data_IF_648708850769
#
_entry.id   IF_648708850769
#
_cell.length_a   1.000
_cell.length_b   1.000
_cell.length_c   1.000
_cell.angle_alpha   90.00
_cell.angle_beta   90.00
_cell.angle_gamma   90.00
#
_symmetry.space_group_name_H-M   'P 1'
#
loop_
_entity.id
_entity.type
_entity.pdbx_description
1 polymer ?
#
# COMPACT_ATOMS: atom_id res chain seq x y z
N UNK A 1 -16.81 -5.58 -19.76
CA UNK A 1 -16.02 -6.25 -18.63
C UNK A 1 -16.74 -5.77 -17.40
N UNK A 2 -17.57 -7.11 -16.80
CA UNK A 2 -18.04 -6.89 -15.11
C UNK A 2 -16.82 -6.29 -14.52
N UNK A 3 -17.32 -5.28 -13.56
CA UNK A 3 -16.85 -4.68 -12.87
C UNK A 3 -16.39 -5.45 -10.98
N UNK A 4 -15.24 -5.60 -11.33
CA UNK A 4 -15.13 -6.53 -9.55
C UNK A 4 -15.88 -5.74 -8.63
N UNK A 5 -17.00 -6.33 -7.56
CA UNK A 5 -17.34 -5.97 -6.45
C UNK A 5 -16.66 -5.12 -5.48
N UNK A 6 -15.46 -5.70 -4.68
CA UNK A 6 -14.98 -5.19 -4.19
C UNK A 6 -13.61 -3.95 -4.46
N UNK A 7 -14.52 -2.63 -3.88
CA UNK A 7 -13.55 -1.77 -4.72
C UNK A 7 -12.37 -1.21 -3.33
N UNK A 8 -11.11 -0.84 -4.03
CA UNK A 8 -10.10 -0.59 -2.90
C UNK A 8 -9.99 0.80 -3.34
N UNK A 9 -9.51 1.86 -2.33
CA UNK A 9 -9.63 3.18 -2.70
C UNK A 9 -8.02 3.15 -2.61
N UNK A 10 -7.47 3.96 -3.08
CA UNK A 10 -6.30 4.63 -3.71
C UNK A 10 -5.75 5.95 -3.35
N UNK A 11 -5.43 6.33 -2.58
CA UNK A 11 -4.99 8.05 -2.19
C UNK A 11 -3.39 8.09 -2.74
N UNK A 12 -3.44 8.83 -3.62
CA UNK A 12 -2.49 9.17 -4.64
C UNK A 12 -1.84 10.68 -5.35
N UNK A 13 -1.11 10.06 -6.64
CA UNK A 13 -0.88 11.53 -6.85
C UNK A 13 -2.22 11.66 -8.81
N UNK A 14 -3.28 10.32 -8.09
CA UNK A 14 -3.89 10.20 -9.15
C UNK A 14 -3.54 9.44 -10.56
N UNK A 15 -4.20 9.07 -11.75
CA UNK A 15 -4.29 8.24 -12.44
C UNK A 15 -4.19 8.93 -13.76
N UNK A 16 -3.44 8.96 -15.33
CA UNK A 16 -3.87 9.38 -16.47
C UNK A 16 -4.85 8.51 -16.84
N UNK A 17 -5.45 8.93 -17.48
CA UNK A 17 -6.49 8.16 -18.34
C UNK A 17 -5.80 7.28 -19.92
N UNK A 18 -6.01 6.87 -20.37
CA UNK A 18 -5.66 6.19 -21.50
C UNK A 18 -4.04 5.31 -21.25
N UNK A 19 -4.94 4.42 -20.04
CA UNK A 19 -3.34 3.55 -19.83
C UNK A 19 -4.32 1.96 -19.76
N UNK A 20 -4.08 1.19 -20.82
CA UNK A 20 -4.94 -0.16 -21.00
C UNK A 20 -5.05 -0.58 -20.24
N UNK A 21 -4.16 -0.91 -19.48
CA UNK A 21 -4.10 -1.72 -17.77
C UNK A 21 -4.94 -1.47 -16.95
N UNK A 22 -5.17 -0.37 -16.81
CA UNK A 22 -5.62 0.07 -15.85
C UNK A 22 -7.45 0.51 -15.76
N UNK A 23 -7.89 1.59 -17.03
CA UNK A 23 -8.96 2.40 -17.55
C UNK A 23 -10.07 1.09 -17.31
N UNK A 24 -10.13 0.15 -17.80
CA UNK A 24 -11.35 -1.07 -17.18
C UNK A 24 -11.15 -0.90 -15.68
N UNK A 25 -10.88 -0.89 -15.02
CA UNK A 25 -10.63 -1.19 -13.41
C UNK A 25 -10.33 -0.06 -12.40
N UNK A 26 -9.95 1.19 -12.97
CA UNK A 26 -9.85 2.48 -12.04
C UNK A 26 -10.78 3.34 -12.17
N UNK A 27 -11.76 3.97 -11.43
CA UNK A 27 -12.19 5.18 -11.58
C UNK A 27 -11.42 6.26 -10.95
N UNK A 28 -11.51 7.16 -12.01
CA UNK A 28 -10.38 8.31 -11.05
C UNK A 28 -11.47 9.25 -10.37
N UNK A 29 -11.15 10.25 -9.40
CA UNK A 29 -11.67 11.54 -8.88
C UNK A 29 -10.61 12.87 -8.33
N UNK A 30 -10.74 13.70 -8.84
CA UNK A 30 -9.73 14.40 -8.58
C UNK A 30 -9.94 15.14 -7.54
N UNK A 31 -9.71 15.08 -6.50
CA UNK A 31 -9.96 16.24 -4.75
C UNK A 31 -9.42 17.10 -4.89
N UNK A 32 -8.27 17.56 -5.94
CA UNK A 32 -7.38 18.83 -5.72
C UNK A 32 -8.13 20.12 -6.54
N UNK A 33 -8.65 19.68 -7.74
CA UNK A 33 -8.93 20.59 -8.12
C UNK A 33 -7.71 21.50 -9.35
N UNK A 34 -6.44 20.90 -9.31
CA UNK A 34 -5.63 21.64 -10.00
C UNK A 34 -4.76 20.82 -10.84
N UNK A 35 -4.37 21.32 -11.85
CA UNK A 35 -3.47 20.81 -12.24
C UNK A 35 -2.30 19.65 -12.30
N UNK A 36 -2.87 18.12 -13.20
CA UNK A 36 -1.74 16.97 -12.12
C UNK A 36 -0.20 17.21 -12.70
N UNK A 37 0.54 16.65 -11.51
CA UNK A 37 2.00 16.41 -12.14
C UNK A 37 2.40 15.21 -12.68
N UNK A 38 3.03 15.23 -13.84
CA UNK A 38 2.92 13.79 -14.17
C UNK A 38 4.16 12.84 -13.55
N UNK A 39 4.55 13.32 -12.67
CA UNK A 39 5.58 12.19 -11.96
C UNK A 39 4.60 11.46 -10.56
N UNK A 40 4.01 12.83 -10.55
CA UNK A 40 2.81 12.14 -9.33
C UNK A 40 1.44 10.83 -10.04
N UNK A 41 1.28 11.60 -10.96
CA UNK A 41 0.66 10.41 -12.33
C UNK A 41 0.90 9.19 -12.45
N UNK A 42 2.31 9.53 -12.75
CA UNK A 42 3.17 8.34 -13.29
C UNK A 42 3.61 7.15 -11.88
N UNK A 43 3.56 7.59 -10.83
CA UNK A 43 3.70 6.83 -9.22
C UNK A 43 2.43 6.36 -8.69
N UNK A 44 1.41 7.35 -8.91
CA UNK A 44 -0.13 6.69 -8.27
C UNK A 44 -0.51 5.66 -9.98
N UNK A 45 -0.49 5.78 -11.03
CA UNK A 45 -0.86 4.65 -11.55
C UNK A 45 0.02 3.37 -11.85
N UNK A 46 1.28 3.18 -11.07
CA UNK A 46 1.99 2.32 -10.94
C UNK A 46 1.37 1.74 -9.15
N UNK A 47 1.05 3.06 -8.56
CA UNK A 47 0.53 1.89 -7.16
C UNK A 47 -1.06 1.90 -7.47
N UNK A 48 -1.66 2.16 -8.57
CA UNK A 48 -2.97 1.21 -9.18
C UNK A 48 -2.41 0.06 -9.78
N UNK A 49 -1.81 -0.08 -10.77
CA UNK A 49 -0.81 -1.38 -10.87
C UNK A 49 -0.80 -2.62 -10.23
N UNK A 50 0.06 -1.83 -9.19
CA UNK A 50 0.35 -2.92 -7.68
C UNK A 50 -0.81 -3.73 -7.05
N UNK A 51 -1.69 -2.40 -6.59
CA UNK A 51 -2.94 -3.01 -6.68
C UNK A 51 -3.83 -3.82 -7.30
N UNK A 52 -4.02 -4.10 -8.49
CA UNK A 52 -4.69 -4.50 -9.28
C UNK A 52 -4.01 -6.51 -9.71
N UNK A 53 -2.65 -6.09 -10.17
CA UNK A 53 -1.94 -7.53 -10.48
C UNK A 53 -0.59 -7.79 -9.73
N UNK A 54 -0.29 -6.96 -8.16
CA UNK A 54 1.01 -7.16 -7.78
C UNK A 54 2.13 -7.45 -8.69
N UNK A 55 2.47 -8.39 -8.54
CA UNK A 55 3.90 -8.99 -9.06
C UNK A 55 3.86 -9.69 -10.43
N UNK A 56 2.69 -9.78 -11.14
CA UNK A 56 2.27 -10.60 -12.22
C UNK A 56 2.64 -9.67 -13.46
N UNK A 57 3.05 -8.46 -13.36
CA UNK A 57 3.47 -7.99 -14.36
C UNK A 57 5.14 -8.13 -14.74
N UNK A 58 5.89 -8.69 -14.04
CA UNK A 58 6.99 -9.46 -13.83
C UNK A 58 7.52 -10.49 -14.83
N UNK A 59 8.24 -9.61 -15.90
CA UNK A 59 8.69 -10.80 -16.99
C UNK A 59 7.40 -10.45 -18.50
N UNK A 60 6.53 -9.52 -18.21
CA UNK A 60 5.99 -9.63 -18.90
C UNK A 60 5.96 -7.84 -19.83
N UNK A 61 5.74 -7.90 -20.94
CA UNK A 61 5.68 -7.04 -22.33
C UNK A 61 4.41 -6.28 -22.16
N UNK A 62 4.17 -4.84 -22.91
CA UNK A 62 2.90 -5.00 -23.32
C UNK A 62 2.16 -5.54 -24.04
N UNK A 63 2.34 -6.47 -24.77
CA UNK A 63 1.70 -7.36 -25.85
C UNK A 63 1.38 -7.99 -24.86
N UNK A 64 1.58 -8.79 -23.84
CA UNK A 64 1.19 -10.32 -23.19
C UNK A 64 0.13 -9.97 -22.60
N UNK A 65 -0.47 -11.17 -22.66
CA UNK A 65 -2.43 -11.28 -22.42
C UNK A 65 -1.39 -11.05 -20.02
N UNK A 66 -2.43 -10.19 -19.65
CA UNK A 66 -2.49 -10.26 -18.28
C UNK A 66 -3.81 -10.57 -17.93
N UNK A 67 -3.86 -11.12 -16.95
CA UNK A 67 -5.50 -11.98 -16.61
C UNK A 67 -6.05 -10.76 -15.42
N UNK A 68 -7.62 -10.77 -16.11
CA UNK A 68 -8.38 -9.63 -14.80
C UNK A 68 -8.15 -9.88 -13.53
N UNK A 69 -8.13 -8.41 -13.52
CA UNK A 69 -7.93 -8.49 -11.76
C UNK A 69 -9.54 -8.43 -10.83
N UNK A 70 -9.23 -9.65 -9.64
CA UNK A 70 -10.08 -9.87 -8.62
C UNK A 70 -11.27 -8.25 -8.12
N UNK A 71 -10.34 -7.22 -8.36
CA UNK A 71 -10.75 -5.69 -7.38
C UNK A 71 -10.97 -4.68 -8.45
N UNK A 72 -11.38 -3.62 -7.89
CA UNK A 72 -11.41 -2.19 -9.00
C UNK A 72 -10.59 -1.32 -7.91
N UNK A 73 -10.83 0.10 -8.58
CA UNK A 73 -10.12 0.83 -7.89
C UNK A 73 -10.96 2.48 -8.04
N UNK A 74 -10.79 2.94 -6.91
CA UNK A 74 -11.54 4.02 -6.79
C UNK A 74 -10.27 5.06 -6.33
N UNK A 75 -9.83 5.70 -7.45
CA UNK A 75 -8.35 6.14 -7.28
C UNK A 75 -8.76 7.64 -6.83
N UNK A 76 -8.14 8.16 -5.85
CA UNK A 76 -8.60 9.66 -5.03
C UNK A 76 -6.98 10.78 -5.44
N UNK A 77 -6.85 11.39 -6.27
CA UNK A 77 -5.98 12.43 -6.42
C UNK A 77 -5.97 13.25 -5.34
N UNK A 78 -5.09 13.13 -4.81
CA UNK A 78 -4.81 14.18 -3.14
C UNK A 78 -3.80 14.87 -3.21
N UNK A 79 -2.82 14.87 -4.54
CA UNK A 79 -1.46 15.73 -4.30
C UNK A 79 -1.75 17.13 -5.64
N UNK A 80 -1.36 17.85 -5.10
CA UNK A 80 -1.33 19.70 -5.52
C UNK A 80 -0.62 19.58 -6.76
N UNK A 81 -0.65 20.41 -7.57
CA UNK A 81 0.21 20.81 -8.42
C UNK A 81 1.73 21.18 -7.59
N UNK A 82 2.89 20.52 -7.36
CA UNK A 82 4.17 21.07 -6.95
C UNK A 82 5.11 21.48 -8.39
N UNK A 83 5.84 22.27 -8.53
CA UNK A 83 6.54 22.90 -9.10
C UNK A 83 7.91 22.12 -9.02
N UNK A 84 8.85 21.67 -9.74
CA UNK A 84 9.79 20.78 -10.22
C UNK A 84 10.77 21.20 -8.93
N UNK A 85 10.60 22.55 -8.81
CA UNK A 85 11.70 23.43 -7.96
C UNK A 85 11.77 22.99 -6.45
N UNK A 86 10.20 22.69 -6.06
CA UNK A 86 9.66 22.82 -4.51
C UNK A 86 9.49 21.38 -3.74
N UNK A 87 10.34 21.41 -2.78
CA UNK A 87 9.90 20.00 -2.12
C UNK A 87 8.55 20.35 -1.39
N UNK A 88 7.95 19.73 -1.54
CA UNK A 88 6.59 19.20 -0.78
C UNK A 88 6.83 19.78 0.62
N UNK A 89 5.88 20.84 0.65
CA UNK A 89 6.07 21.56 2.22
C UNK A 89 4.32 20.55 3.00
N UNK A 90 5.05 20.41 4.46
CA UNK A 90 4.38 19.96 5.43
C UNK A 90 3.02 20.49 5.39
N UNK A 91 3.03 21.67 4.87
CA UNK A 91 1.26 22.28 5.40
C UNK A 91 -0.03 21.86 4.21
N UNK A 92 1.08 21.02 2.89
CA UNK A 92 -0.35 20.78 2.33
C UNK A 92 -0.58 18.98 2.53
N UNK A 93 0.17 18.68 3.42
CA UNK A 93 -0.33 17.66 4.42
C UNK A 93 -1.74 17.74 5.11
N UNK A 94 -1.99 18.53 5.22
CA UNK A 94 -3.30 18.69 6.37
C UNK A 94 -4.42 18.93 5.43
N UNK A 95 -4.01 19.60 4.32
CA UNK A 95 -5.25 19.86 3.63
C UNK A 95 -5.92 17.80 2.39
N UNK A 96 -4.61 17.31 2.79
CA UNK A 96 -4.50 15.75 2.24
C UNK A 96 -5.46 14.84 3.16
N UNK A 97 -4.98 14.81 4.75
CA UNK A 97 -5.73 14.45 5.58
C UNK A 97 -7.03 14.64 5.50
N UNK A 98 -7.70 16.05 5.33
CA UNK A 98 -9.09 16.15 5.40
C UNK A 98 -9.75 15.65 4.23
N UNK A 99 -8.80 15.96 2.74
CA UNK A 99 -9.75 14.89 1.61
C UNK A 99 -9.39 13.39 2.22
N UNK A 100 -8.95 12.93 2.92
CA UNK A 100 -8.95 11.16 3.86
C UNK A 100 -10.25 11.16 4.19
N UNK A 101 -10.49 11.66 5.43
CA UNK A 101 -11.30 11.85 6.57
C UNK A 101 -12.17 11.75 5.75
N UNK A 102 -13.26 13.12 4.71
CA UNK A 102 -13.69 13.13 4.04
C UNK A 102 -14.38 11.81 2.95
N UNK A 103 -13.39 11.77 2.14
CA UNK A 103 -13.65 10.47 1.60
C UNK A 103 -14.18 9.05 2.01
N UNK A 104 -13.40 8.99 3.12
CA UNK A 104 -13.31 7.45 3.81
C UNK A 104 -15.02 7.61 4.59
N UNK A 105 -15.39 8.75 4.93
CA UNK A 105 -16.64 9.34 6.30
C UNK A 105 -17.41 8.89 5.07
N UNK A 106 -17.72 9.24 3.54
CA UNK A 106 -19.05 9.39 2.91
C UNK A 106 -18.68 8.23 1.98
N UNK A 107 -17.79 7.40 1.83
CA UNK A 107 -17.65 6.46 0.83
C UNK A 107 -18.02 4.62 1.72
N UNK A 108 -19.10 4.47 2.47
CA UNK A 108 -19.19 2.85 3.06
C UNK A 108 -19.16 1.94 1.95
N UNK A 109 -19.08 2.67 0.66
CA UNK A 109 -18.80 0.79 -0.27
C UNK A 109 -17.48 0.68 -0.46
N UNK A 110 -16.42 1.74 0.19
CA UNK A 110 -15.20 0.99 0.60
C UNK A 110 -14.69 0.86 1.64
N UNK A 111 -13.75 -0.49 1.50
CA UNK A 111 -13.57 -1.03 3.28
C UNK A 111 -11.96 -1.60 3.20
N UNK A 112 -11.19 -0.99 1.97
CA UNK A 112 -9.86 -1.09 2.08
C UNK A 112 -9.15 0.21 1.77
N UNK A 113 -8.66 0.73 2.10
CA UNK A 113 -8.05 1.71 1.35
C UNK A 113 -6.41 1.71 1.39
N UNK A 114 -5.68 2.11 0.83
CA UNK A 114 -4.07 2.33 0.64
C UNK A 114 -3.59 3.66 0.14
N UNK A 115 -2.61 4.26 1.11
CA UNK A 115 -1.66 5.08 1.30
C UNK A 115 -0.37 5.07 1.30
N UNK A 116 -0.08 5.25 -0.28
CA UNK A 116 1.56 5.27 -0.28
C UNK A 116 2.37 6.60 -0.56
N UNK A 117 2.29 7.15 0.92
CA UNK A 117 2.74 8.41 0.71
C UNK A 117 2.79 8.88 2.85
N UNK A 118 3.49 9.85 2.99
CA UNK A 118 3.24 10.19 4.49
C UNK A 118 4.31 11.37 4.55
N UNK A 119 4.27 12.26 5.72
CA UNK A 119 5.03 13.14 6.05
C UNK A 119 6.69 12.36 6.27
N UNK A 120 7.84 13.23 5.64
CA UNK A 120 8.70 12.91 5.96
C UNK A 120 9.63 13.23 7.33
N UNK A 121 10.23 11.76 7.97
CA UNK A 121 10.73 11.94 8.91
C UNK A 121 10.36 10.55 9.82
N UNK A 122 10.99 10.04 10.66
CA UNK A 122 11.06 9.06 11.43
C UNK A 122 10.09 9.08 12.53
N UNK A 123 9.32 8.13 13.06
CA UNK A 123 8.45 9.03 14.05
C UNK A 123 9.77 8.46 15.62
N UNK A 124 9.89 9.13 16.40
CA UNK A 124 10.70 9.26 17.21
C UNK A 124 10.37 9.17 18.65
N UNK A 125 9.16 9.33 19.04
CA UNK A 125 8.58 9.28 20.25
C UNK A 125 6.94 8.36 20.08
N UNK A 126 6.42 8.53 21.30
CA UNK A 126 5.07 7.68 20.88
C UNK A 126 4.02 8.96 20.91
N UNK A 127 4.11 10.26 20.99
CA UNK A 127 3.42 11.30 20.27
C UNK A 127 2.96 10.71 18.92
N UNK A 128 1.33 10.45 19.30
CA UNK A 128 0.51 10.25 18.06
C UNK A 128 0.14 12.06 17.19
N UNK A 129 0.73 11.90 15.96
CA UNK A 129 0.19 12.92 14.79
C UNK A 129 -1.08 12.39 14.14
N UNK A 130 -1.44 14.01 13.77
CA UNK A 130 -2.92 13.96 12.67
C UNK A 130 -2.87 13.16 12.33
N UNK A 131 -2.11 12.60 11.12
CA UNK A 131 -2.30 11.61 10.41
C UNK A 131 -2.70 10.44 10.94
N UNK A 132 -1.89 9.18 11.47
CA UNK A 132 -2.07 8.86 12.15
C UNK A 132 -3.07 8.48 12.69
N UNK A 133 -3.74 9.43 13.87
CA UNK A 133 -4.70 9.65 14.61
C UNK A 133 -5.81 9.68 13.91
N UNK A 134 -6.28 10.19 12.82
CA UNK A 134 -6.83 10.25 11.58
C UNK A 134 -7.07 8.32 11.10
N UNK A 135 -6.03 8.18 10.46
CA UNK A 135 -6.51 6.92 10.10
C UNK A 135 -6.81 5.87 11.07
N UNK A 136 -6.33 5.68 12.36
CA UNK A 136 -6.65 5.05 13.09
C UNK A 136 -8.11 5.06 14.13
N UNK A 137 -8.80 6.32 14.04
CA UNK A 137 -10.07 7.01 14.54
C UNK A 137 -11.18 6.31 13.26
N UNK A 138 -10.74 6.36 12.01
CA UNK A 138 -11.53 6.22 10.56
C UNK A 138 -11.69 4.49 10.64
N UNK A 139 -10.45 3.98 10.90
CA UNK A 139 -10.55 2.21 10.98
C UNK A 139 -11.25 1.37 12.42
N UNK A 140 -12.04 2.40 13.21
CA UNK A 140 -12.28 1.96 14.74
C UNK A 140 -13.70 2.48 14.58
N UNK A 141 -14.27 3.24 14.15
CA UNK A 141 -15.64 4.24 14.68
C UNK A 141 -16.43 4.19 13.23
N UNK A 142 -16.60 3.12 12.53
CA UNK A 142 -17.58 2.66 10.99
C UNK A 142 -19.13 3.20 11.58
N UNK A 143 -19.70 3.55 11.25
CA UNK A 143 -21.05 4.12 11.29
C UNK A 143 -22.07 2.34 11.09
N UNK A 144 -21.54 1.41 9.80
CA UNK A 144 -21.85 0.52 9.46
C UNK A 144 -21.36 -0.72 10.47
N UNK A 145 -20.67 -0.79 11.28
CA UNK A 145 -19.69 -1.66 12.19
C UNK A 145 -18.96 -2.15 11.57
N UNK A 146 -19.09 -2.18 9.55
CA UNK A 146 -17.70 -2.92 9.46
C UNK A 146 -16.37 -1.54 9.10
N UNK A 147 -15.79 -2.02 9.79
CA UNK A 147 -14.16 -1.11 9.87
C UNK A 147 -13.40 -1.04 9.05
N UNK A 148 -13.35 0.39 8.02
CA UNK A 148 -12.05 0.05 6.88
C UNK A 148 -11.00 -0.36 7.32
N UNK A 149 -10.13 -1.01 6.58
CA UNK A 149 -8.65 -0.90 6.62
C UNK A 149 -7.74 -0.36 5.91
N UNK A 150 -6.59 0.33 6.52
CA UNK A 150 -5.45 0.95 5.26
C UNK A 150 -4.81 -0.18 5.74
N UNK A 151 -3.74 0.22 4.26
CA UNK A 151 -2.78 -0.41 4.08
C UNK A 151 -1.63 0.89 3.48
N UNK A 152 -0.61 0.93 4.80
CA UNK A 152 0.32 2.31 4.61
C UNK A 152 1.81 2.22 4.51
N UNK A 153 2.40 2.23 3.57
CA UNK A 153 4.01 1.97 3.13
C UNK A 153 4.63 2.87 4.30
N UNK A 154 5.46 1.85 4.62
CA UNK A 154 6.12 1.97 6.34
C UNK A 154 7.35 3.60 6.02
N UNK A 155 8.04 3.75 4.85
CA UNK A 155 8.84 4.85 4.47
C UNK A 155 10.17 3.70 3.92
N UNK A 156 10.75 5.02 3.49
CA UNK A 156 11.78 4.65 1.86
C UNK A 156 13.03 4.93 3.05
N UNK A 157 13.34 5.62 4.46
CA UNK A 157 14.87 5.99 4.82
C UNK A 157 15.37 4.87 5.67
N UNK A 158 15.11 3.75 5.37
CA UNK A 158 15.56 2.73 6.14
C UNK A 158 16.89 2.27 6.17
N UNK A 159 17.73 2.98 5.27
CA UNK A 159 19.12 3.31 4.70
C UNK A 159 19.84 4.24 6.13
N UNK A 160 19.24 5.09 6.67
CA UNK A 160 19.41 6.09 7.35
C UNK A 160 19.87 5.61 8.72
N UNK A 161 20.76 6.25 9.81
CA UNK A 161 21.32 5.59 10.98
C UNK A 161 20.38 5.93 11.89
N UNK A 162 20.25 4.91 12.93
CA UNK A 162 18.88 4.90 13.81
C UNK A 162 18.84 6.67 14.64
N UNK A 163 17.77 6.84 15.21
CA UNK A 163 16.50 6.90 14.65
C UNK A 163 15.56 6.98 13.83
N UNK A 164 16.56 7.65 12.62
CA UNK A 164 15.90 8.18 11.36
C UNK A 164 15.82 7.51 10.73
N UNK A 165 15.78 5.92 10.43
CA UNK A 165 15.39 4.88 10.01
C UNK A 165 14.20 4.43 10.22
N UNK A 166 13.47 4.60 11.36
CA UNK A 166 12.25 4.08 11.67
C UNK A 166 11.04 4.40 11.29
N UNK A 167 10.08 3.47 11.08
CA UNK A 167 8.86 3.87 10.24
C UNK A 167 8.75 5.20 10.18
N UNK A 168 7.63 5.86 9.26
CA UNK A 168 7.07 7.08 9.31
C UNK A 168 5.44 6.99 9.40
N UNK A 169 5.15 8.36 9.87
CA UNK A 169 3.73 8.50 9.97
C UNK A 169 2.49 8.17 8.61
N UNK A 170 1.23 7.59 8.15
CA UNK A 170 1.12 6.59 9.43
C UNK A 170 0.82 5.64 9.44
N UNK A 171 2.32 5.07 9.11
CA UNK A 171 2.24 3.30 8.78
C UNK A 171 2.56 2.80 10.62
N UNK A 172 2.48 3.78 11.61
CA UNK A 172 2.70 3.48 12.77
C UNK A 172 1.48 3.77 13.37
N UNK A 173 0.14 3.61 12.80
CA UNK A 173 -1.24 3.12 13.23
C UNK A 173 -1.60 1.75 13.88
N UNK A 174 -2.43 1.90 14.83
CA UNK A 174 -3.04 0.62 15.28
C UNK A 174 -4.10 -0.31 14.67
N UNK A 175 -4.57 0.24 14.36
CA UNK A 175 -6.02 -0.59 13.52
C UNK A 175 -5.94 -0.79 11.72
N UNK A 176 -3.96 -0.42 11.41
CA UNK A 176 -4.01 -0.21 9.84
C UNK A 176 -2.85 -1.62 9.53
N UNK A 177 -2.46 -1.71 8.81
CA UNK A 177 -1.00 -2.56 8.80
C UNK A 177 0.37 -1.37 7.78
N UNK A 178 1.30 -1.44 8.30
CA UNK A 178 1.98 -0.55 7.65
C UNK A 178 3.04 -1.47 7.18
N UNK A 179 3.55 -1.58 5.75
CA UNK A 179 4.08 -2.26 5.07
C UNK A 179 4.88 -2.10 5.00
N UNK A 180 6.37 -3.21 5.19
CA UNK A 180 7.80 -3.11 4.69
C UNK A 180 8.07 -3.15 3.34
N UNK A 181 8.99 -3.14 2.51
CA UNK A 181 9.18 -3.80 1.63
C UNK A 181 10.58 -4.73 1.41
N UNK A 182 10.84 -6.46 0.94
CA UNK A 182 11.51 -6.91 0.67
C UNK A 182 11.87 -7.12 -1.01
N UNK A 183 13.18 -7.62 -0.89
CA UNK A 183 13.59 -7.96 -2.93
C UNK A 183 13.87 -9.31 -2.94
N UNK A 184 14.28 -9.94 -4.19
CA UNK A 184 14.45 -11.22 -4.14
C UNK A 184 16.43 -11.23 -4.63
N UNK A 185 16.88 -12.27 -4.56
CA UNK A 185 18.55 -12.11 -4.62
C UNK A 185 18.34 -13.00 -5.95
N UNK A 186 19.19 -13.12 -6.55
CA UNK A 186 19.51 -14.18 -7.60
C UNK A 186 19.58 -15.58 -7.45
N UNK A 187 19.60 -15.57 -6.55
CA UNK A 187 19.64 -17.39 -5.93
C UNK A 187 18.05 -17.59 -5.50
N UNK A 188 16.96 -16.66 -5.33
CA UNK A 188 15.61 -16.95 -5.00
C UNK A 188 15.68 -16.31 -3.41
N UNK A 189 16.18 -15.91 -2.95
CA UNK A 189 16.47 -15.68 -1.29
C UNK A 189 15.78 -14.36 -1.40
N UNK A 190 14.69 -14.01 -0.49
CA UNK A 190 13.78 -13.14 0.34
C UNK A 190 14.79 -11.93 1.73
N UNK A 191 15.09 -10.54 0.93
CA UNK A 191 15.72 -10.05 2.22
C UNK A 191 14.60 -8.35 2.02
N UNK A 192 15.38 -7.90 3.45
CA UNK A 192 14.20 -6.83 3.60
C UNK A 192 15.31 -5.79 2.28
N UNK A 193 14.54 -4.93 1.95
CA UNK A 193 14.90 -3.85 1.12
C UNK A 193 15.91 -3.12 2.02
N UNK A 194 17.41 -2.80 1.11
CA UNK A 194 17.75 -1.54 2.53
C UNK A 194 17.12 -0.06 2.69
N UNK A 195 16.61 0.32 2.04
CA UNK A 195 15.51 1.50 2.19
C UNK A 195 14.09 1.56 2.90
N UNK A 196 13.25 0.02 2.99
CA UNK A 196 12.23 -0.30 4.16
C UNK A 196 12.38 0.25 5.16
N UNK A 197 12.02 1.35 5.81
CA UNK A 197 11.98 1.91 7.34
C UNK A 197 11.34 0.67 8.24
N UNK A 198 12.30 0.05 9.28
CA UNK A 198 12.24 -0.46 10.49
C UNK A 198 11.46 -0.22 11.47
N UNK A 199 11.43 -0.82 12.92
CA UNK A 199 10.26 -0.72 13.80
C UNK A 199 11.35 -0.11 14.81
N UNK A 200 10.91 -0.07 15.92
CA UNK A 200 9.67 -0.11 16.39
C UNK A 200 8.77 0.71 16.27
N UNK A 201 7.19 0.50 16.30
CA UNK A 201 6.49 1.14 16.27
C UNK A 201 6.27 1.93 17.51
N UNK A 202 5.58 2.74 17.50
CA UNK A 202 4.61 3.67 19.11
C UNK A 202 4.31 2.58 20.26
N UNK A 203 4.37 2.94 21.34
CA UNK A 203 3.47 2.63 22.22
C UNK A 203 1.55 2.23 21.57
N UNK A 204 1.22 0.68 21.96
CA UNK A 204 0.01 0.21 21.10
C UNK A 204 0.22 -0.46 19.95
N UNK A 205 1.10 -0.04 19.40
CA UNK A 205 1.81 -1.03 17.76
C UNK A 205 2.94 -1.19 17.68
N UNK A 206 3.88 -1.73 18.83
CA UNK A 206 5.19 -1.86 19.19
C UNK A 206 5.89 -2.76 17.59
N UNK A 207 5.02 -3.61 17.31
CA UNK A 207 5.78 -5.09 16.11
C UNK A 207 5.10 -3.84 14.67
N UNK A 208 6.18 -3.15 14.05
CA UNK A 208 6.31 -2.26 12.98
C UNK A 208 7.66 -2.89 12.38
N UNK A 209 7.05 -2.87 10.64
CA UNK A 209 6.13 -2.85 9.88
C UNK A 209 5.29 -4.30 10.34
N UNK A 210 4.31 -4.15 10.25
CA UNK A 210 3.74 -5.62 10.22
C UNK A 210 3.91 -6.45 9.45
N UNK A 211 4.27 -6.55 8.05
CA UNK A 211 4.50 -7.08 6.93
C UNK A 211 5.67 -6.28 6.13
N UNK A 212 6.26 -7.85 5.83
CA UNK A 212 6.99 -7.19 4.21
C UNK A 212 6.39 -7.74 2.90
N UNK A 213 6.54 -7.17 2.08
CA UNK A 213 5.94 -7.69 0.72
C UNK A 213 6.48 -7.08 -0.41
N UNK A 214 6.41 -7.89 -1.39
CA UNK A 214 8.01 -7.24 -2.61
C UNK A 214 8.12 -5.68 -2.76
N UNK A 215 8.55 -5.03 -2.58
CA UNK A 215 8.59 -3.80 -3.62
C UNK A 215 9.82 -3.29 -4.45
N UNK A 216 10.70 -4.84 -4.56
CA UNK A 216 12.01 -4.31 -5.30
C UNK A 216 12.86 -3.56 -4.64
N UNK A 217 14.07 -3.71 -6.01
CA UNK A 217 15.33 -2.86 -5.33
C UNK A 217 16.10 -2.46 -6.69
N UNK A 218 17.35 -1.88 -6.63
CA UNK A 218 17.65 -1.51 -8.63
C UNK A 218 17.93 -2.55 -9.04
N UNK A 219 18.65 -3.96 -8.14
CA UNK A 219 18.91 -5.13 -9.02
C UNK A 219 17.78 -5.86 -9.54
N UNK A 220 16.38 -5.87 -8.55
CA UNK A 220 15.14 -6.85 -8.93
C UNK A 220 14.04 -5.61 -8.98
N UNK A 221 14.23 -4.80 -9.66
CA UNK A 221 12.53 -3.92 -9.95
C UNK A 221 11.31 -4.61 -9.75
N UNK A 222 10.38 -3.28 -9.13
CA UNK A 222 8.93 -4.17 -9.06
C UNK A 222 8.43 -3.46 -10.28
N UNK A 223 7.93 -4.37 -11.35
CA UNK A 223 7.25 -3.89 -12.64
C UNK A 223 5.94 -3.51 -12.03
N UNK A 224 5.92 -2.41 -12.70
CA UNK A 224 4.16 -1.77 -12.64
C UNK A 224 3.82 -1.24 -14.05
N UNK A 225 2.35 -0.32 -13.79
CA UNK A 225 2.12 0.32 -14.87
C UNK A 225 2.42 1.80 -14.77
N UNK A 226 2.85 2.57 -16.05
CA UNK A 226 3.38 3.77 -16.26
C UNK A 226 1.87 4.46 -16.68
N UNK A 227 1.85 5.90 -17.06
CA UNK A 227 0.73 6.81 -17.42
C UNK A 227 0.65 6.51 -19.05
N UNK A 228 -0.17 5.62 -19.60
CA UNK A 228 -0.16 5.12 -20.83
C UNK A 228 0.07 3.75 -21.49
N UNK A 229 0.62 3.22 -21.99
CA UNK A 229 0.79 1.42 -22.44
C UNK A 229 2.11 0.99 -21.53
N UNK A 230 2.95 1.64 -21.21
CA UNK A 230 4.21 1.31 -20.64
C UNK A 230 4.33 0.62 -19.29
N UNK A 231 5.44 0.08 -19.15
CA UNK A 231 5.26 -0.30 -18.09
C UNK A 231 6.80 -0.05 -17.61
N UNK A 232 6.74 -0.10 -16.16
CA UNK A 232 7.74 0.64 -15.64
C UNK A 232 8.62 0.09 -13.99
N UNK A 233 10.03 0.10 -14.54
CA UNK A 233 10.70 -0.47 -12.60
C UNK A 233 10.76 0.61 -11.76
N UNK A 234 10.26 0.16 -11.08
CA UNK A 234 10.47 0.85 -9.97
C UNK A 234 10.93 -0.01 -8.31
N UNK A 235 11.05 0.60 -7.36
CA UNK A 235 11.16 0.57 -5.90
C UNK A 235 10.89 1.45 -4.82
N UNK A 236 10.13 0.53 -3.85
CA UNK A 236 9.74 1.26 -2.32
C UNK A 236 8.88 0.48 -1.66
N UNK A 237 8.41 0.69 -1.09
CA UNK A 237 7.41 0.59 0.53
C UNK A 237 6.41 1.09 -0.47
N UNK A 238 6.28 2.04 -1.08
CA UNK A 238 4.60 2.76 -2.05
C UNK A 238 4.39 1.68 -3.07
N UNK A 239 5.11 0.85 -3.39
CA UNK A 239 4.77 -0.83 -4.20
C UNK A 239 4.39 -1.95 -3.97
N UNK A 240 5.05 -1.69 -2.34
CA UNK A 240 5.19 -3.15 -1.13
C UNK A 240 3.60 -3.05 -0.76
N UNK A 241 3.27 -1.85 -0.24
CA UNK A 241 1.59 -1.98 0.28
C UNK A 241 0.65 -2.03 -0.83
N UNK A 242 0.72 -1.39 -1.76
CA UNK A 242 -0.72 -1.76 -2.63
C UNK A 242 -0.95 -3.16 -2.96
N UNK A 243 0.50 -3.75 -3.33
CA UNK A 243 0.20 -5.35 -3.42
C UNK A 243 -0.84 -6.33 -2.17
N UNK A 244 -0.36 -5.22 -0.98
CA UNK A 244 -1.27 -5.93 0.18
C UNK A 244 -2.45 -5.86 -0.05
N UNK A 245 -3.06 -4.48 -0.13
CA UNK A 245 -4.22 -3.90 0.02
C UNK A 245 -5.02 -4.92 -1.12
N UNK A 246 -4.42 -5.17 -2.37
CA UNK A 246 -4.59 -6.36 -3.40
C UNK A 246 -5.34 -7.49 -3.25
N UNK A 247 -4.63 -8.26 -2.22
CA UNK A 247 -3.79 -9.25 -1.61
C UNK A 247 -5.45 -9.33 -1.28
N UNK A 248 -5.65 -8.29 0.15
CA UNK A 248 -7.09 -8.53 0.80
C UNK A 248 -8.58 -8.19 0.10
N UNK A 249 -8.29 -7.25 -1.04
CA UNK A 249 -9.43 -7.48 -1.85
C UNK A 249 -9.85 -8.57 -2.22
N UNK A 250 -8.64 -9.62 -2.85
CA UNK A 250 -8.90 -10.85 -3.71
C UNK A 250 -9.03 -11.53 -2.40
N UNK A 251 -9.29 -11.91 -0.87
CA UNK A 251 -9.52 -12.52 -0.04
C UNK A 251 -10.85 -12.08 0.01
N UNK A 252 -11.42 -11.08 0.15
CA UNK A 252 -12.49 -10.70 0.58
C UNK A 252 -13.76 -10.71 -0.97
N UNK A 253 -12.97 -10.76 -1.97
CA UNK A 253 -13.83 -11.23 -3.63
C UNK A 253 -14.14 -12.73 -3.29
N UNK A 254 -13.13 -13.70 -2.94
CA UNK A 254 -13.05 -14.79 -2.54
C UNK A 254 -14.39 -15.33 -1.42
N UNK A 255 -14.73 -14.91 -0.56
CA UNK A 255 -16.07 -14.89 0.27
C UNK A 255 -16.20 -13.76 0.88
N UNK A 256 -17.70 -13.73 0.98
CA UNK A 256 -18.20 -12.43 1.69
C UNK A 256 -18.42 -12.34 3.05
N UNK A 257 -18.07 -13.44 3.22
CA UNK A 257 -17.70 -13.98 5.21
C UNK A 257 -16.32 -12.75 5.43
N UNK A 258 -15.70 -12.99 4.56
CA UNK A 258 -14.20 -12.04 5.04
C UNK A 258 -14.09 -10.66 4.77
N UNK A 259 -14.04 -10.32 5.57
CA UNK A 259 -14.36 -8.64 6.44
C UNK A 259 -12.66 -8.32 6.00
N UNK A 260 -12.55 -6.85 5.87
CA UNK A 260 -10.81 -6.58 6.05
C UNK A 260 -10.19 -6.73 6.85
N UNK A 261 -10.60 -6.97 8.20
CA UNK A 261 -9.54 -6.86 9.62
C UNK A 261 -9.24 -8.39 9.71
N UNK A 262 -10.52 -9.62 8.96
CA UNK A 262 -9.73 -10.98 9.32
C UNK A 262 -9.21 -11.51 8.06
N UNK A 263 -9.12 -10.48 6.82
CA UNK A 263 -8.60 -10.81 5.80
C UNK A 263 -6.55 -10.15 5.91
N UNK A 264 -6.63 -9.04 7.26
CA UNK A 264 -5.61 -8.97 8.24
C UNK A 264 -5.21 -9.77 8.92
N UNK A 265 -5.88 -10.31 9.72
CA UNK A 265 -5.59 -11.59 10.51
C UNK A 265 -4.62 -12.82 10.15
N UNK A 266 -5.60 -13.13 8.92
CA UNK A 266 -5.33 -14.49 7.78
C UNK A 266 -4.00 -14.11 7.43
N UNK A 267 -3.77 -13.30 6.76
CA UNK A 267 -2.60 -12.26 6.26
C UNK A 267 -1.12 -12.60 7.14
N UNK A 268 -1.50 -11.96 8.42
CA UNK A 268 -0.72 -12.25 9.99
C UNK A 268 -0.30 -13.29 9.76
N UNK A 269 -1.19 -13.68 10.01
CA UNK A 269 -1.08 -15.81 10.53
C UNK A 269 -0.37 -16.30 9.81
N UNK A 270 -0.37 -16.38 8.29
CA UNK A 270 -0.02 -16.91 6.91
C UNK A 270 1.33 -16.68 6.99
N UNK A 271 2.22 -15.26 7.80
CA UNK A 271 2.61 -14.90 7.39
C UNK A 271 4.24 -15.49 7.41
N UNK A 272 5.32 -15.63 6.93
CA UNK A 272 6.86 -16.42 7.00
C UNK A 272 7.57 -15.25 7.23
N UNK A 273 8.10 -15.49 9.08
CA UNK A 273 9.13 -14.98 9.34
C UNK A 273 11.05 -15.48 9.09
N UNK A 274 11.75 -14.81 9.03
CA UNK A 274 12.95 -15.26 9.21
C UNK A 274 13.65 -15.19 9.98
N UNK A 275 14.17 -16.10 10.62
CA UNK A 275 15.25 -16.02 11.83
C UNK A 275 16.23 -15.41 11.87
N UNK A 276 17.11 -14.93 10.50
CA UNK A 276 17.80 -14.01 10.33
C UNK A 276 17.86 -12.79 10.25
N UNK A 277 16.59 -12.13 10.13
CA UNK A 277 15.72 -10.77 10.32
C UNK A 277 15.19 -10.75 11.33
N UNK A 278 15.95 -9.37 12.07
CA UNK A 278 15.04 -9.09 13.21
C UNK A 278 13.60 -8.56 13.23
N UNK A 279 12.76 -8.48 14.26
CA UNK A 279 11.34 -8.35 14.76
C UNK A 279 10.88 -6.92 13.99
N UNK A 280 11.81 -5.72 14.30
CA UNK A 280 12.13 -4.88 13.68
C UNK A 280 12.05 -4.42 12.27
N UNK A 281 12.67 -5.44 12.02
CA UNK A 281 12.96 -5.51 10.48
C UNK A 281 11.72 -5.99 9.36
N UNK A 282 11.13 -6.98 10.54
CA UNK A 282 10.38 -7.63 9.22
C UNK A 282 8.89 -8.10 10.07
N UNK A 283 8.62 -7.28 11.12
CA UNK A 283 7.28 -7.23 11.53
C UNK A 283 7.12 -8.98 11.77
N UNK A 284 5.69 -9.31 11.54
CA UNK A 284 5.55 -10.90 11.50
C UNK A 284 6.03 -11.72 10.19
N UNK A 285 6.90 -11.04 9.39
CA UNK A 285 7.50 -11.78 8.41
C UNK A 285 7.17 -11.20 6.61
N UNK A 286 7.09 -12.13 5.65
CA UNK A 286 7.11 -11.80 4.45
C UNK A 286 5.81 -12.32 4.55
N UNK A 287 5.02 -11.62 3.69
CA UNK A 287 3.49 -11.41 3.31
C UNK A 287 3.28 -13.04 2.49
N UNK A 288 2.20 -13.61 2.50
CA UNK A 288 2.05 -15.24 1.97
C UNK A 288 2.07 -14.54 0.25
N UNK A 289 2.94 -15.45 -0.68
CA UNK A 289 2.14 -14.68 -2.03
C UNK A 289 1.91 -15.16 -2.63
N UNK A 290 0.85 -16.14 -2.47
CA UNK A 290 -0.38 -16.74 -2.94
C UNK A 290 -1.78 -16.63 -1.55
N UNK A 291 -2.69 -15.83 -1.97
CA UNK A 291 -3.43 -16.04 -1.08
C UNK A 291 -4.44 -16.95 -1.46
N UNK A 292 -4.55 -17.90 -2.22
CA UNK A 292 -5.06 -18.64 -2.15
C UNK A 292 -4.57 -20.19 -1.28
N UNK A 293 -3.42 -20.03 -1.21
CA UNK A 293 -3.13 -20.86 -0.13
C UNK A 293 -3.75 -20.67 1.89
N UNK A 294 -3.81 -19.32 1.77
CA UNK A 294 -4.46 -18.96 2.89
C UNK A 294 -6.40 -18.82 3.25
N UNK A 295 -6.55 -19.41 1.87
CA UNK A 295 -8.22 -19.82 2.73
C UNK A 295 -8.07 -21.86 2.53
N UNK A 296 -7.15 -22.66 1.89
CA UNK A 296 -6.98 -23.90 2.23
C UNK A 296 -6.68 -24.04 3.21
N UNK A 297 -6.92 -24.16 4.38
CA UNK A 297 -6.27 -24.60 5.51
C UNK A 297 -6.07 -26.29 4.89
N UNK A 298 -4.29 -26.45 5.35
CA UNK A 298 -4.08 -28.22 5.42
C UNK A 298 -4.30 -28.50 6.61
N UNK A 299 -4.56 -29.66 6.96
CA UNK A 299 -4.76 -30.33 7.99
C UNK A 299 -3.38 -30.29 8.65
N UNK A 300 -2.23 -29.57 8.32
CA UNK A 300 -1.20 -29.80 8.64
C UNK A 300 -0.21 -28.06 9.25
N UNK A 301 -1.17 -27.51 9.55
CA UNK A 301 -1.00 -26.35 10.07
C UNK A 301 -1.92 -26.11 11.77
#
# INVERSE_FOLDING_TARGET
>A
IIKPFVKIGVFDGGVKSGTPLLDPYVVSHDMVGTKATERFLDHGSGVCGAVLYGTNLRGKTESDHVDNPSVSIESFRVFPTVPDSEPTKNYQMYSTIDIIERVVSERSDIKIYNVSFGPKGAILDDDINRFTYVCDKLSYDAPDGINPLFCIAAGNDGNLEKPLNRIQSPADMVNGLGIGAYSISFLGDKYRSSYSCIGPGREGAKIKPDLLEFGGDTSMPFITTKSGAELMGEQGTSFASPVVAGKIGKLMAASPQIHPHMARALLIHHATPDESISQDEQGFGFCPNDVTEVLNCSDKK
#
